data_IF_960919870344
#
_entry.id   IF_960919870344
#
_cell.length_a   1.000
_cell.length_b   1.000
_cell.length_c   1.000
_cell.angle_alpha   90.00
_cell.angle_beta   90.00
_cell.angle_gamma   90.00
#
_symmetry.space_group_name_H-M   'P 1'
#
loop_
_entity.id
_entity.type
_entity.pdbx_description
1 polymer ?
#
# COMPACT_ATOMS: atom_id res chain seq x y z
N UNK A 1 -18.91 -6.90 -36.99
CA UNK A 1 -17.75 -7.30 -37.97
C UNK A 1 -16.40 -6.69 -36.96
N UNK A 2 -15.60 -7.75 -36.60
CA UNK A 2 -14.31 -7.15 -35.88
C UNK A 2 -13.46 -6.09 -36.45
N UNK A 3 -12.41 -5.47 -35.51
CA UNK A 3 -12.13 -4.07 -35.78
C UNK A 3 -10.75 -4.97 -36.57
N UNK A 4 -10.22 -3.87 -37.56
CA UNK A 4 -8.62 -4.95 -38.17
C UNK A 4 -7.69 -5.27 -37.03
N UNK A 5 -8.23 -4.18 -35.57
CA UNK A 5 -7.10 -4.34 -34.82
C UNK A 5 -7.46 -5.95 -34.17
N UNK A 6 -8.92 -5.92 -33.96
CA UNK A 6 -9.07 -7.19 -33.14
C UNK A 6 -9.18 -8.66 -33.94
N UNK A 7 -8.64 -8.59 -35.38
CA UNK A 7 -8.60 -9.61 -36.40
C UNK A 7 -7.15 -9.60 -35.94
N UNK A 8 -6.28 -8.81 -35.93
CA UNK A 8 -4.85 -9.16 -36.05
C UNK A 8 -4.64 -9.93 -34.35
N UNK A 9 -4.91 -9.20 -33.61
CA UNK A 9 -5.05 -10.04 -31.85
C UNK A 9 -5.44 -11.34 -31.92
N UNK A 10 -6.43 -11.56 -32.78
CA UNK A 10 -6.86 -12.94 -32.88
C UNK A 10 -5.56 -13.82 -33.79
N UNK A 11 -5.38 -13.01 -34.53
CA UNK A 11 -4.11 -14.06 -35.56
C UNK A 11 -2.93 -13.91 -34.33
N UNK A 12 -2.47 -13.30 -33.77
CA UNK A 12 -1.07 -13.08 -32.65
C UNK A 12 -1.68 -14.25 -31.87
N UNK A 13 -2.77 -14.48 -31.19
CA UNK A 13 -2.99 -15.16 -30.40
C UNK A 13 -2.76 -16.67 -30.68
N UNK A 14 -2.49 -16.78 -32.27
CA UNK A 14 -2.07 -18.04 -32.70
C UNK A 14 -0.90 -18.38 -32.60
N UNK A 15 -0.38 -17.48 -32.69
CA UNK A 15 0.98 -17.25 -32.66
C UNK A 15 1.69 -17.83 -31.30
N UNK A 16 0.95 -16.96 -30.25
CA UNK A 16 1.45 -17.61 -28.81
C UNK A 16 0.51 -18.83 -28.22
N UNK A 17 0.04 -19.29 -29.01
CA UNK A 17 -0.70 -20.87 -28.55
C UNK A 17 0.41 -21.88 -29.60
N UNK A 18 0.93 -21.37 -30.55
CA UNK A 18 2.11 -22.12 -30.97
C UNK A 18 3.27 -22.06 -29.98
N UNK A 19 3.67 -21.11 -29.95
CA UNK A 19 4.63 -20.82 -29.11
C UNK A 19 5.09 -21.06 -27.64
N UNK A 20 3.60 -21.56 -26.70
CA UNK A 20 3.29 -22.00 -25.63
C UNK A 20 3.37 -23.70 -25.78
N UNK A 21 3.40 -24.30 -27.04
CA UNK A 21 3.33 -25.70 -27.36
C UNK A 21 1.69 -25.94 -26.66
N UNK A 22 0.73 -24.89 -26.65
CA UNK A 22 -0.44 -25.32 -26.52
C UNK A 22 -1.21 -26.12 -27.86
N UNK A 23 -2.11 -26.93 -27.50
CA UNK A 23 -3.09 -27.78 -28.62
C UNK A 23 -3.91 -26.76 -29.46
N UNK A 24 -4.97 -26.08 -28.38
CA UNK A 24 -5.78 -25.03 -29.02
C UNK A 24 -5.40 -23.83 -28.13
N UNK A 25 -6.67 -22.69 -29.26
CA UNK A 25 -6.15 -21.17 -28.65
C UNK A 25 -6.93 -21.43 -27.41
N UNK A 26 -6.41 -21.09 -26.51
CA UNK A 26 -7.10 -20.49 -25.18
C UNK A 26 -7.13 -19.45 -24.60
N UNK A 27 -8.09 -19.31 -23.74
CA UNK A 27 -7.89 -17.36 -23.34
C UNK A 27 -7.06 -16.98 -22.59
N UNK A 28 -6.06 -17.37 -22.36
CA UNK A 28 -4.13 -16.89 -21.79
C UNK A 28 -3.72 -16.56 -23.34
N UNK A 29 -3.88 -16.69 -24.11
CA UNK A 29 -2.67 -16.71 -25.79
C UNK A 29 -3.64 -15.14 -26.07
N UNK A 30 -5.35 -15.59 -26.17
CA UNK A 30 -5.98 -14.03 -26.17
C UNK A 30 -5.57 -12.90 -25.39
N UNK A 31 -5.20 -13.52 -23.92
CA UNK A 31 -4.52 -11.83 -23.41
C UNK A 31 -3.34 -11.96 -23.43
N UNK A 32 -2.54 -12.86 -23.86
CA UNK A 32 -1.17 -12.14 -24.35
C UNK A 32 -0.93 -11.78 -25.87
N UNK A 33 -1.86 -12.20 -26.41
CA UNK A 33 -1.97 -11.11 -28.01
C UNK A 33 -2.41 -9.99 -27.48
N UNK A 34 -3.27 -9.40 -26.58
CA UNK A 34 -4.02 -8.36 -25.96
C UNK A 34 -2.61 -7.08 -25.34
N UNK A 35 -1.92 -8.17 -24.73
CA UNK A 35 -0.75 -6.93 -24.15
C UNK A 35 0.03 -7.00 -25.06
N UNK A 36 0.75 -7.85 -26.07
CA UNK A 36 1.71 -7.46 -27.37
C UNK A 36 1.43 -6.46 -28.06
N UNK A 37 0.14 -5.66 -28.24
CA UNK A 37 -0.03 -4.98 -28.76
C UNK A 37 -0.11 -3.78 -27.66
N UNK A 38 1.15 -3.13 -27.65
CA UNK A 38 1.27 -1.79 -26.85
C UNK A 38 -0.22 -0.31 -27.40
N UNK A 39 -0.03 -0.28 -28.06
CA UNK A 39 -0.81 0.48 -28.66
C UNK A 39 -2.06 0.76 -28.81
N UNK A 40 -2.66 -0.86 -28.54
CA UNK A 40 -4.41 -1.40 -27.97
C UNK A 40 -4.94 -0.92 -26.58
N UNK A 41 -6.14 -0.32 -27.24
CA UNK A 41 -7.16 -0.50 -25.95
C UNK A 41 -6.64 -0.94 -24.29
N UNK A 42 -6.60 -2.07 -25.05
CA UNK A 42 -6.74 -3.84 -23.88
C UNK A 42 -5.33 -3.32 -23.20
N UNK A 43 -4.13 -3.14 -23.85
CA UNK A 43 -2.77 -3.00 -23.12
C UNK A 43 -2.36 -1.90 -22.12
N UNK A 44 -3.16 -0.36 -22.56
CA UNK A 44 -3.26 0.35 -21.67
C UNK A 44 -3.98 0.42 -20.88
N UNK A 45 -5.45 0.15 -20.89
CA UNK A 45 -6.08 -0.18 -19.61
C UNK A 45 -5.70 -1.19 -18.66
N UNK A 46 -4.87 -2.36 -19.15
CA UNK A 46 -3.90 -3.21 -18.08
C UNK A 46 -3.00 -2.71 -17.85
N UNK A 47 -1.91 -1.87 -18.46
CA UNK A 47 -1.26 -1.24 -17.94
C UNK A 47 -1.19 -0.19 -16.77
N UNK A 48 -2.53 0.58 -16.96
CA UNK A 48 -2.61 1.55 -15.94
C UNK A 48 -3.21 0.36 -14.53
N UNK A 49 -2.92 -0.93 -14.46
CA UNK A 49 -3.41 -1.85 -13.28
C UNK A 49 -1.75 -2.61 -13.30
N UNK A 50 -1.24 -1.74 -14.44
CA UNK A 50 0.36 -2.35 -14.22
C UNK A 50 1.03 -3.70 -14.70
N UNK A 51 -0.03 -4.16 -15.26
CA UNK A 51 -0.08 -5.55 -16.13
C UNK A 51 0.78 -5.33 -17.27
N UNK A 52 1.93 -5.86 -17.54
CA UNK A 52 2.73 -6.45 -18.68
C UNK A 52 2.76 -7.44 -19.11
N UNK A 53 2.61 -7.73 -20.37
CA UNK A 53 2.82 -9.01 -21.21
C UNK A 53 4.14 -10.20 -20.73
N UNK A 54 5.27 -9.35 -19.77
CA UNK A 54 6.25 -9.99 -18.84
C UNK A 54 5.93 -10.73 -18.00
N UNK A 55 4.90 -10.21 -16.80
CA UNK A 55 4.70 -10.61 -15.91
C UNK A 55 3.07 -11.32 -15.80
N UNK A 56 2.44 -11.27 -16.99
CA UNK A 56 1.16 -12.32 -17.71
C UNK A 56 1.99 -13.72 -17.77
N UNK A 57 3.13 -13.65 -18.76
CA UNK A 57 3.52 -14.64 -19.46
C UNK A 57 4.67 -15.63 -18.39
N UNK A 58 4.82 -14.75 -17.24
CA UNK A 58 5.35 -15.60 -15.98
C UNK A 58 4.32 -16.18 -15.89
N UNK A 59 3.62 -15.35 -14.97
CA UNK A 59 3.17 -16.43 -13.97
C UNK A 59 1.77 -17.52 -14.91
N UNK A 60 1.70 -17.10 -16.21
CA UNK A 60 0.87 -18.48 -16.94
C UNK A 60 1.99 -19.71 -16.82
N UNK A 61 3.49 -19.10 -16.73
CA UNK A 61 4.62 -20.17 -16.34
C UNK A 61 3.97 -20.78 -15.18
N UNK A 62 4.13 -20.04 -14.10
CA UNK A 62 3.89 -20.41 -12.76
C UNK A 62 2.86 -21.33 -12.66
N UNK A 63 1.81 -21.20 -12.93
CA UNK A 63 0.57 -21.60 -12.96
C UNK A 63 0.76 -23.06 -13.90
N UNK A 64 1.43 -22.99 -15.06
CA UNK A 64 1.44 -24.69 -15.86
C UNK A 64 2.14 -25.70 -14.58
N UNK A 65 3.74 -25.20 -14.13
CA UNK A 65 4.56 -25.75 -13.37
C UNK A 65 3.67 -26.24 -11.88
N UNK A 66 2.30 -26.09 -11.16
CA UNK A 66 1.65 -26.10 -10.20
C UNK A 66 2.52 -25.41 -9.30
N UNK A 67 3.10 -24.23 -9.37
CA UNK A 67 3.92 -23.45 -7.98
C UNK A 67 2.25 -22.49 -7.74
N UNK A 68 2.26 -22.45 -6.55
CA UNK A 68 1.29 -21.52 -6.17
C UNK A 68 1.09 -20.07 -6.39
N UNK A 69 0.22 -19.20 -7.24
CA UNK A 69 0.23 -17.85 -7.90
C UNK A 69 1.12 -17.25 -7.07
N UNK A 70 2.48 -16.73 -7.68
CA UNK A 70 3.08 -15.73 -7.08
C UNK A 70 3.01 -14.10 -7.36
N UNK A 71 1.71 -14.25 -7.52
CA UNK A 71 0.60 -12.46 -8.09
C UNK A 71 0.87 -11.93 -6.54
N UNK A 72 2.26 -11.79 -5.54
CA UNK A 72 1.96 -10.68 -4.99
C UNK A 72 2.08 -9.51 -6.16
N UNK A 73 0.70 -8.63 -6.13
CA UNK A 73 0.56 -7.64 -6.03
C UNK A 73 2.11 -6.54 -5.90
N UNK A 74 2.41 -6.12 -7.10
CA UNK A 74 3.48 -5.46 -7.41
C UNK A 74 3.54 -3.90 -6.15
N UNK A 75 3.79 -4.21 -5.15
CA UNK A 75 3.46 -3.32 -3.70
C UNK A 75 4.06 -2.37 -4.66
N UNK A 76 3.27 -1.54 -5.07
CA UNK A 76 3.90 0.08 -5.81
C UNK A 76 4.89 0.40 -4.88
N UNK A 77 5.99 0.60 -5.11
CA UNK A 77 7.31 1.57 -4.37
C UNK A 77 6.43 2.49 -3.91
N UNK A 78 6.52 1.84 -2.54
CA UNK A 78 5.69 3.02 -1.34
C UNK A 78 6.35 4.80 -1.94
N UNK A 79 5.79 5.61 -1.59
CA UNK A 79 6.39 6.79 -1.79
C UNK A 79 7.27 7.32 -0.66
N UNK A 80 7.18 6.33 0.83
CA UNK A 80 7.69 6.36 2.05
C UNK A 80 7.95 5.45 2.45
N UNK A 81 9.41 4.38 1.63
CA UNK A 81 10.19 3.43 2.14
C UNK A 81 10.80 3.38 3.10
N UNK A 82 11.61 4.88 3.49
CA UNK A 82 12.39 4.48 5.39
C UNK A 82 11.27 4.61 6.06
N UNK A 83 10.02 5.56 5.72
CA UNK A 83 8.97 4.94 7.04
C UNK A 83 8.49 3.80 6.69
N UNK A 84 8.13 3.18 5.89
CA UNK A 84 7.42 1.89 5.53
C UNK A 84 8.60 0.62 6.38
N UNK A 85 9.62 0.43 6.53
CA UNK A 85 10.65 0.13 6.48
C UNK A 85 11.11 -0.08 8.53
N UNK A 86 10.84 1.41 8.99
CA UNK A 86 11.07 1.45 10.55
C UNK A 86 9.69 1.90 10.96
N UNK A 87 8.83 2.01 10.33
CA UNK A 87 7.45 2.22 10.71
C UNK A 87 6.63 0.79 11.10
N UNK A 88 5.20 1.47 11.28
CA UNK A 88 4.12 -0.13 11.47
C UNK A 88 2.48 1.22 10.64
N UNK A 89 2.53 0.60 9.84
CA UNK A 89 0.77 1.38 9.01
C UNK A 89 -0.07 0.18 9.83
N UNK A 90 -0.65 1.57 10.99
CA UNK A 90 -2.24 0.75 11.32
C UNK A 90 -3.32 0.99 10.20
N UNK A 91 -3.06 2.04 9.37
CA UNK A 91 -4.50 2.08 7.83
C UNK A 91 -4.48 0.54 7.53
N UNK A 92 -3.34 -0.11 7.19
CA UNK A 92 -2.70 -1.13 6.53
C UNK A 92 -3.52 -2.39 7.35
N UNK A 93 -2.97 -2.65 8.73
CA UNK A 93 -3.84 -3.65 9.80
C UNK A 93 -5.33 -3.26 9.97
N UNK A 94 -5.76 -2.24 10.28
CA UNK A 94 -6.89 -2.20 10.29
C UNK A 94 -7.74 -2.31 9.15
N UNK A 95 -7.36 -2.27 7.53
CA UNK A 95 -8.14 -3.00 6.72
C UNK A 95 -7.96 -4.21 6.32
N UNK A 96 -7.21 -4.96 7.25
CA UNK A 96 -6.89 -6.47 7.33
C UNK A 96 -7.36 -6.86 8.03
N UNK A 97 -8.02 -6.03 9.03
CA UNK A 97 -9.06 -6.55 10.35
C UNK A 97 -8.39 -7.43 11.25
N UNK A 98 -6.69 -6.84 11.32
CA UNK A 98 -5.72 -7.44 12.44
C UNK A 98 -5.90 -6.24 14.06
N UNK A 99 -6.46 -5.59 13.28
CA UNK A 99 -6.24 -4.66 14.96
C UNK A 99 -7.41 -5.12 15.86
N UNK A 100 -7.41 -4.89 17.38
CA UNK A 100 -8.18 -4.94 18.17
C UNK A 100 -9.36 -4.36 18.22
N UNK A 101 -10.82 -5.08 18.00
CA UNK A 101 -11.88 -3.59 18.49
C UNK A 101 -11.63 -3.25 19.55
N UNK A 102 -11.84 -1.57 19.58
CA UNK A 102 -11.70 -0.77 20.83
C UNK A 102 -13.60 -0.52 21.33
N UNK A 103 -13.01 -0.53 22.35
CA UNK A 103 -14.31 -0.53 23.65
C UNK A 103 -13.89 0.97 24.37
N UNK A 104 -15.33 1.87 24.51
CA UNK A 104 -15.42 2.63 24.89
C UNK A 104 -14.38 4.05 24.65
N UNK A 105 -13.94 4.00 23.75
CA UNK A 105 -13.06 5.31 23.83
C UNK A 105 -13.30 6.40 22.30
N UNK A 106 -14.48 6.53 22.13
CA UNK A 106 -14.96 7.20 20.63
C UNK A 106 -15.16 8.71 21.16
N UNK A 107 -15.25 9.26 22.48
CA UNK A 107 -15.09 10.91 22.97
C UNK A 107 -13.93 11.04 22.36
N UNK A 108 -12.58 10.47 22.58
CA UNK A 108 -11.05 10.85 22.38
C UNK A 108 -10.50 10.63 21.05
N UNK A 109 -11.06 9.39 20.47
CA UNK A 109 -10.53 9.20 18.74
C UNK A 109 -11.78 10.30 18.16
N UNK A 110 -12.71 10.90 18.54
CA UNK A 110 -13.87 11.88 17.85
C UNK A 110 -12.74 13.27 18.22
N UNK A 111 -11.97 13.79 19.05
CA UNK A 111 -11.41 14.61 19.24
C UNK A 111 -9.99 14.97 19.31
N UNK A 112 -9.59 13.63 18.92
CA UNK A 112 -8.20 13.46 18.23
C UNK A 112 -8.20 14.32 16.16
N UNK A 113 -9.88 13.43 15.48
CA UNK A 113 -9.65 13.61 14.68
C UNK A 113 -10.25 15.06 14.54
N UNK A 114 -10.76 15.90 15.30
CA UNK A 114 -11.21 17.08 15.25
C UNK A 114 -9.84 18.04 15.57
N UNK A 115 -8.80 17.51 16.12
CA UNK A 115 -7.52 18.07 16.29
C UNK A 115 -6.91 18.03 15.05
N UNK A 116 -6.78 17.00 14.75
CA UNK A 116 -6.21 16.71 13.24
C UNK A 116 -6.40 17.13 12.20
N UNK A 117 -7.57 17.81 11.80
CA UNK A 117 -8.50 18.21 10.86
C UNK A 117 -8.18 19.87 10.99
N UNK A 118 -7.75 20.78 12.00
CA UNK A 118 -7.81 21.95 12.16
C UNK A 118 -6.09 22.47 11.26
N UNK A 119 -6.24 23.91 10.94
CA UNK A 119 -5.08 24.34 9.66
C UNK A 119 -4.07 24.45 10.46
N UNK A 120 -4.00 25.09 12.03
CA UNK A 120 -3.23 25.49 12.96
C UNK A 120 -3.20 25.05 14.24
N UNK A 121 -1.98 24.43 14.70
CA UNK A 121 -2.10 23.32 15.82
C UNK A 121 -2.84 21.95 15.83
N UNK A 122 -2.23 21.62 14.53
CA UNK A 122 -2.79 20.63 13.92
C UNK A 122 -2.33 19.37 14.66
N UNK A 123 -1.14 18.94 15.94
CA UNK A 123 -0.57 18.08 16.53
C UNK A 123 -1.24 17.66 17.55
N UNK A 124 -2.11 16.71 17.80
CA UNK A 124 -2.90 15.82 18.70
C UNK A 124 -1.75 15.76 19.93
N UNK A 125 -2.03 16.10 21.43
CA UNK A 125 -0.97 15.33 22.29
C UNK A 125 -1.63 14.70 23.26
N UNK A 126 -1.90 13.27 23.53
CA UNK A 126 -2.33 12.51 24.32
C UNK A 126 -1.95 12.52 25.79
N UNK A 127 -2.45 12.39 26.59
CA UNK A 127 -2.32 12.86 28.06
C UNK A 127 -2.35 11.82 28.95
N UNK A 128 -2.00 11.12 30.25
CA UNK A 128 -2.62 10.08 30.83
C UNK A 128 -1.21 9.03 31.59
N UNK A 129 -2.11 8.81 32.37
CA UNK A 129 -0.71 7.48 33.10
C UNK A 129 0.02 6.66 31.48
N UNK A 130 0.43 5.55 32.36
CA UNK A 130 1.43 5.20 31.28
C UNK A 130 0.46 3.53 31.45
N UNK A 131 0.85 2.73 30.56
CA UNK A 131 -0.37 1.52 30.03
C UNK A 131 -1.79 1.93 30.49
N UNK A 132 -2.52 2.86 30.08
CA UNK A 132 -3.92 3.34 29.60
C UNK A 132 -4.57 3.57 28.47
N UNK A 133 -3.32 2.95 27.49
CA UNK A 133 -4.32 2.46 26.46
C UNK A 133 -3.83 3.62 25.34
N UNK A 134 -3.00 4.69 25.77
CA UNK A 134 -3.15 5.13 24.60
C UNK A 134 -3.11 5.45 23.14
N UNK A 135 -2.06 4.25 22.58
CA UNK A 135 -2.14 3.86 21.42
C UNK A 135 -2.91 2.96 21.02
N UNK A 136 -4.38 2.58 21.99
CA UNK A 136 -5.46 1.95 20.98
C UNK A 136 -6.08 3.31 20.52
N UNK A 137 -6.02 4.78 20.69
CA UNK A 137 -6.59 6.01 20.56
C UNK A 137 -5.86 6.04 18.97
N UNK A 138 -4.61 5.38 18.71
CA UNK A 138 -3.98 5.71 17.46
C UNK A 138 -4.80 4.49 16.36
N UNK A 139 -4.60 3.26 16.82
CA UNK A 139 -5.39 2.07 16.30
C UNK A 139 -6.77 2.50 15.73
N UNK A 140 -7.55 3.02 16.96
CA UNK A 140 -9.15 3.67 16.76
C UNK A 140 -9.29 4.39 15.86
N UNK A 141 -8.47 5.11 15.77
CA UNK A 141 -8.27 6.16 14.49
C UNK A 141 -8.17 5.94 13.13
N UNK A 142 -7.27 4.94 13.00
CA UNK A 142 -7.04 3.93 11.79
C UNK A 142 -7.99 3.12 11.66
N UNK A 143 -8.84 2.58 12.66
CA UNK A 143 -9.90 2.02 12.28
C UNK A 143 -11.41 2.80 11.50
N UNK A 144 -11.47 4.05 11.67
CA UNK A 144 -12.44 5.11 11.61
C UNK A 144 -11.59 5.65 10.24
N UNK A 145 -10.64 6.00 10.00
CA UNK A 145 -10.26 6.29 8.85
C UNK A 145 -10.81 5.43 7.48
N UNK A 146 -10.50 3.95 8.16
CA UNK A 146 -10.68 2.98 6.91
C UNK A 146 -12.53 2.75 7.07
N UNK A 147 -12.89 3.16 7.91
CA UNK A 147 -14.65 2.83 7.40
C UNK A 147 -15.36 4.17 7.28
N UNK A 148 -14.43 4.87 6.59
CA UNK A 148 -14.97 6.50 6.42
C UNK A 148 -15.85 6.96 7.20
N UNK A 149 -15.35 7.17 8.34
CA UNK A 149 -16.05 7.50 9.79
C UNK A 149 -15.30 8.63 10.41
N UNK A 150 -14.46 9.74 10.01
CA UNK A 150 -13.85 11.06 9.37
C UNK A 150 -14.49 12.32 9.06
N UNK A 151 -14.10 13.34 9.69
CA UNK A 151 -13.97 14.47 8.45
C UNK A 151 -13.20 14.40 7.04
N UNK A 152 -13.59 14.37 5.82
CA UNK A 152 -13.43 14.90 4.72
C UNK A 152 -11.76 15.17 4.74
N UNK A 153 -11.26 16.15 5.34
CA UNK A 153 -10.23 16.39 5.83
C UNK A 153 -9.10 15.34 6.19
N UNK A 154 -9.31 14.53 6.32
CA UNK A 154 -8.57 13.34 7.15
C UNK A 154 -8.72 11.72 5.92
N UNK A 155 -9.47 11.91 5.12
CA UNK A 155 -9.49 10.85 4.19
C UNK A 155 -8.69 10.58 3.42
N UNK A 156 -8.58 8.83 3.01
CA UNK A 156 -7.17 8.39 2.06
C UNK A 156 -6.07 8.92 3.18
N UNK A 157 -5.79 9.23 4.38
CA UNK A 157 -4.49 9.80 5.10
C UNK A 157 -4.16 7.87 5.75
N UNK A 158 -3.06 7.38 5.64
CA UNK A 158 -2.31 6.89 6.36
C UNK A 158 -2.03 7.44 8.30
N UNK A 159 -1.96 6.32 9.08
CA UNK A 159 -1.76 6.28 10.20
C UNK A 159 -0.43 5.39 10.07
N UNK A 160 1.00 5.93 10.48
CA UNK A 160 1.59 5.08 10.70
C UNK A 160 2.33 5.11 12.08
N UNK A 161 2.79 4.60 12.80
CA UNK A 161 3.53 4.37 14.26
C UNK A 161 4.98 4.03 13.41
N UNK A 162 5.62 5.22 14.04
CA UNK A 162 7.16 4.90 13.94
C UNK A 162 7.76 4.58 15.60
N UNK A 163 8.60 3.01 14.76
CA UNK A 163 9.60 2.36 16.11
C UNK A 163 10.78 2.95 16.15
N UNK A 164 10.89 3.45 17.55
CA UNK A 164 12.36 3.77 17.24
C UNK A 164 13.09 3.19 18.04
N UNK A 165 12.85 1.95 18.57
CA UNK A 165 13.53 0.77 18.92
C UNK A 165 14.02 0.45 17.30
N UNK A 166 13.34 0.21 16.39
CA UNK A 166 13.98 -0.15 14.95
C UNK A 166 15.26 0.92 14.42
N UNK A 167 14.92 1.64 14.54
CA UNK A 167 15.62 2.96 14.24
C UNK A 167 16.98 3.10 14.77
N UNK A 168 17.07 2.64 15.88
CA UNK A 168 18.33 2.53 17.04
C UNK A 168 19.21 1.26 16.84
N UNK A 169 18.49 0.06 16.25
CA UNK A 169 18.38 -0.99 16.28
C UNK A 169 19.68 -1.25 14.69
N UNK A 170 20.81 -1.95 14.97
CA UNK A 170 21.73 -2.03 14.17
C UNK A 170 22.51 -0.66 14.14
N UNK A 171 22.60 0.89 14.71
CA UNK A 171 23.38 1.82 14.71
C UNK A 171 24.45 1.50 15.70
N UNK A 172 26.06 1.35 15.44
CA UNK A 172 26.75 1.70 16.36
C UNK A 172 27.45 3.06 16.48
N UNK A 173 26.60 3.81 15.86
CA UNK A 173 27.22 5.18 16.22
C UNK A 173 25.95 6.65 16.19
N UNK A 174 25.57 7.60 17.02
CA UNK A 174 24.60 8.44 17.23
C UNK A 174 24.05 9.11 15.72
N UNK A 175 25.23 9.51 15.01
CA UNK A 175 25.23 9.91 13.67
C UNK A 175 24.01 8.83 12.25
N UNK A 176 24.69 7.73 13.16
CA UNK A 176 23.40 6.61 11.96
C UNK A 176 22.37 6.89 12.20
N UNK A 177 21.80 7.33 13.26
CA UNK A 177 20.87 6.78 13.79
C UNK A 177 20.00 8.39 13.53
N UNK A 178 20.80 9.17 13.77
CA UNK A 178 19.94 10.51 12.99
C UNK A 178 20.38 10.88 11.53
N UNK A 179 20.74 9.77 10.68
CA UNK A 179 20.67 9.66 9.08
C UNK A 179 19.27 9.51 8.99
N UNK A 180 19.24 8.34 9.66
CA UNK A 180 17.97 7.55 9.78
C UNK A 180 16.50 8.49 9.56
N UNK A 181 16.36 8.92 11.30
CA UNK A 181 15.57 9.59 11.42
C UNK A 181 15.34 10.68 10.55
N UNK A 182 16.60 11.08 10.11
CA UNK A 182 16.61 12.76 9.24
C UNK A 182 15.80 12.04 7.26
N UNK A 183 16.31 10.70 6.97
CA UNK A 183 15.72 9.92 5.61
C UNK A 183 13.97 10.17 5.92
N UNK A 184 13.81 9.52 7.00
CA UNK A 184 12.34 9.30 7.75
C UNK A 184 11.13 10.27 7.48
N UNK A 185 11.96 11.75 8.24
CA UNK A 185 11.58 12.90 8.07
C UNK A 185 11.12 13.79 6.93
N UNK A 186 12.15 13.70 6.15
CA UNK A 186 12.35 13.72 4.74
C UNK A 186 11.16 13.34 4.08
N UNK A 187 10.95 11.97 4.08
CA UNK A 187 9.92 11.23 3.42
C UNK A 187 8.51 11.84 3.67
N UNK A 188 8.12 11.70 5.08
CA UNK A 188 7.07 12.34 5.89
C UNK A 188 6.72 13.99 5.49
N UNK A 189 7.75 14.58 5.40
CA UNK A 189 7.71 16.13 4.98
C UNK A 189 6.76 16.46 3.24
N UNK A 190 7.40 15.50 2.85
CA UNK A 190 7.20 15.05 1.33
C UNK A 190 5.77 14.67 1.06
N UNK A 191 5.52 13.56 1.91
CA UNK A 191 4.15 13.11 2.21
C UNK A 191 3.30 13.55 2.75
N UNK A 192 1.67 13.90 1.68
CA UNK A 192 0.72 14.99 2.51
C UNK A 192 -0.19 13.98 3.18
N UNK A 193 -0.25 13.12 2.56
CA UNK A 193 -1.45 11.38 3.27
C UNK A 193 -1.15 10.81 4.71
N UNK A 194 0.34 11.63 5.17
CA UNK A 194 0.42 10.46 6.51
C UNK A 194 0.57 11.18 7.31
N UNK A 195 -0.17 10.48 8.43
CA UNK A 195 -0.37 11.29 9.82
C UNK A 195 0.48 10.06 10.84
N UNK A 196 1.62 10.77 11.74
CA UNK A 196 2.39 9.58 12.35
C UNK A 196 2.20 9.54 13.86
N UNK A 197 2.09 8.56 14.74
CA UNK A 197 2.11 8.64 15.89
C UNK A 197 3.55 8.00 15.92
N UNK A 198 3.65 8.92 17.20
CA UNK A 198 5.11 8.85 17.94
C UNK A 198 4.47 8.41 19.59
N UNK A 199 5.13 6.94 19.92
CA UNK A 199 4.68 6.72 21.57
C UNK A 199 6.29 7.41 22.00
N UNK A 200 5.75 7.31 23.35
CA UNK A 200 6.60 7.87 24.38
C UNK A 200 7.61 9.28 23.92
N UNK A 201 7.12 10.44 23.11
CA UNK A 201 7.89 11.55 22.55
C UNK A 201 8.85 12.23 23.39
N UNK A 202 8.92 11.95 24.59
CA UNK A 202 9.54 12.68 25.89
C UNK A 202 10.93 11.77 26.20
N UNK A 203 10.85 10.42 25.20
CA UNK A 203 11.97 10.00 25.23
C UNK A 203 13.29 10.20 24.25
#
# INVERSE_FOLDING_TARGET
PLTARAKKTLEVSGQEARALKSKDIDTEHVLLALLKDEEGVAAQVLSTYEIDYKEAYEELKNIQNGRPSSFKKKRKKSKTPALDHFGRDLTELARRGSLDPIIGRNDEIERVAQILSRRKKNNPVLIGEPGVGKTAIAEGLAQRIVENRIPQTLENKRVVTLDMASLVAGTKYRGQFEERLKAVLNEIVNANDVIIFIDEIHT
#
